data_IF_256314356583
#
_entry.id   IF_256314356583
#
_cell.length_a   1.000
_cell.length_b   1.000
_cell.length_c   1.000
_cell.angle_alpha   90.00
_cell.angle_beta   90.00
_cell.angle_gamma   90.00
#
_symmetry.space_group_name_H-M   'P 1'
#
loop_
_entity.id
_entity.type
_entity.pdbx_description
1 polymer ?
#
# COMPACT_ATOMS: atom_id res chain seq x y z
N UNK A 1 -8.18 1.90 -15.95
CA UNK A 1 -7.30 3.61 -15.81
C UNK A 1 -6.80 2.78 -15.08
N UNK A 2 -6.68 2.91 -13.22
CA UNK A 2 -6.58 2.59 -12.44
C UNK A 2 -5.50 1.27 -12.37
N UNK A 3 -6.55 -0.45 -13.10
CA UNK A 3 -5.99 -1.31 -13.49
C UNK A 3 -4.46 -1.03 -14.04
N UNK A 4 -4.28 -0.42 -15.50
CA UNK A 4 -3.14 0.36 -16.04
C UNK A 4 -1.63 0.54 -15.15
N UNK A 5 -2.32 0.71 -14.54
CA UNK A 5 -1.65 1.57 -13.47
C UNK A 5 -0.54 0.59 -12.28
N UNK A 6 -1.52 -0.20 -11.87
CA UNK A 6 -1.37 -1.22 -10.90
C UNK A 6 -0.67 -1.87 -11.61
N UNK A 7 -0.80 -2.80 -13.16
CA UNK A 7 -0.23 -3.49 -14.04
C UNK A 7 1.20 -2.94 -14.42
N UNK A 8 1.79 -1.29 -14.34
CA UNK A 8 2.68 -0.89 -14.93
C UNK A 8 4.16 -1.46 -13.44
N UNK A 9 3.12 -0.98 -12.55
CA UNK A 9 3.89 -1.88 -11.10
C UNK A 9 4.86 -3.05 -11.01
N UNK A 10 4.03 -4.03 -11.62
CA UNK A 10 4.71 -5.29 -12.06
C UNK A 10 5.14 -5.56 -12.94
N UNK A 11 5.18 -5.23 -14.29
CA UNK A 11 5.73 -5.13 -15.16
C UNK A 11 7.12 -4.82 -15.09
N UNK A 12 7.57 -3.88 -14.32
CA UNK A 12 8.58 -3.36 -14.23
C UNK A 12 9.67 -4.04 -12.86
N UNK A 13 8.94 -4.84 -12.15
CA UNK A 13 9.64 -5.69 -11.57
C UNK A 13 9.91 -7.14 -11.54
N UNK A 14 9.87 -7.42 -13.11
CA UNK A 14 10.05 -8.72 -14.02
C UNK A 14 9.48 -10.21 -13.67
N UNK A 15 8.43 -9.85 -12.60
CA UNK A 15 7.35 -11.14 -11.68
C UNK A 15 5.91 -11.68 -12.66
N UNK A 16 5.82 -11.00 -13.93
CA UNK A 16 4.79 -11.37 -14.54
C UNK A 16 4.97 -11.43 -15.98
N UNK A 17 5.28 -12.53 -17.03
CA UNK A 17 4.66 -12.28 -17.90
C UNK A 17 3.56 -11.79 -18.90
N UNK A 18 3.39 -10.50 -18.54
CA UNK A 18 1.98 -9.81 -19.30
C UNK A 18 2.15 -9.61 -20.74
N UNK A 19 1.01 -10.03 -21.56
CA UNK A 19 0.37 -9.94 -22.63
C UNK A 19 1.22 -8.82 -23.47
N UNK A 20 1.81 -9.21 -24.98
CA UNK A 20 1.74 -8.39 -25.54
C UNK A 20 0.86 -7.17 -26.19
N UNK A 21 -0.14 -7.42 -26.00
CA UNK A 21 -1.48 -6.10 -26.27
C UNK A 21 -1.51 -5.60 -25.10
N UNK A 22 -1.47 -5.73 -23.97
CA UNK A 22 -1.21 -5.44 -22.42
C UNK A 22 -0.80 -3.89 -22.01
N UNK A 23 0.57 -4.87 -22.33
CA UNK A 23 1.77 -3.93 -22.74
C UNK A 23 1.40 -2.77 -23.62
N UNK A 24 0.86 -2.74 -24.35
CA UNK A 24 0.77 -1.93 -26.01
C UNK A 24 0.19 -0.81 -25.43
N UNK A 25 -1.11 -0.83 -24.93
CA UNK A 25 -1.73 -0.23 -24.07
C UNK A 25 -1.86 0.66 -23.07
N UNK A 26 -0.97 -0.41 -22.33
CA UNK A 26 -0.20 0.11 -21.10
C UNK A 26 0.78 1.39 -21.72
N UNK A 27 1.46 1.33 -22.86
CA UNK A 27 2.31 2.52 -23.09
C UNK A 27 1.58 3.65 -23.93
N UNK A 28 0.53 3.22 -24.41
CA UNK A 28 -0.59 4.29 -25.14
C UNK A 28 -1.40 5.52 -24.28
N UNK A 29 -1.83 4.90 -22.69
CA UNK A 29 -2.23 5.36 -21.72
C UNK A 29 -0.74 6.49 -20.51
N UNK A 30 0.09 6.20 -20.92
CA UNK A 30 1.09 6.57 -19.81
C UNK A 30 1.80 8.04 -20.26
N UNK A 31 1.35 8.50 -20.78
CA UNK A 31 1.37 10.25 -21.59
C UNK A 31 0.09 10.96 -21.31
N UNK A 32 -0.90 10.58 -21.32
CA UNK A 32 -1.86 11.68 -20.80
C UNK A 32 -1.83 11.23 -19.14
N UNK A 33 -1.61 10.42 -18.69
CA UNK A 33 -2.17 9.97 -17.13
C UNK A 33 -1.33 10.72 -16.09
N UNK A 34 -0.05 11.15 -16.43
CA UNK A 34 0.58 11.57 -15.59
C UNK A 34 0.53 13.10 -15.30
N UNK A 35 -0.16 14.04 -15.85
CA UNK A 35 -0.91 15.22 -15.51
C UNK A 35 -2.29 15.69 -14.83
N UNK A 36 -2.71 14.05 -14.67
CA UNK A 36 -4.41 14.07 -14.10
C UNK A 36 -3.75 13.26 -12.93
N UNK A 37 -2.83 13.01 -12.50
CA UNK A 37 -3.03 12.90 -11.09
C UNK A 37 -2.52 13.68 -9.83
N UNK A 38 -2.07 15.14 -10.39
CA UNK A 38 -1.85 16.17 -9.16
C UNK A 38 -3.15 16.01 -8.62
N UNK A 39 -4.03 16.13 -8.85
CA UNK A 39 -5.56 16.14 -7.74
C UNK A 39 -5.81 14.41 -6.86
N UNK A 40 -5.07 13.41 -7.52
CA UNK A 40 -5.62 12.24 -6.94
C UNK A 40 -4.25 11.71 -5.70
N UNK A 41 -3.13 12.46 -5.63
CA UNK A 41 -2.25 12.23 -4.66
C UNK A 41 -2.89 12.64 -3.56
N UNK A 42 -3.89 12.14 -3.24
CA UNK A 42 -4.45 12.50 -1.50
C UNK A 42 -3.03 11.99 -0.38
N UNK A 43 -2.15 12.01 -0.48
CA UNK A 43 -0.99 12.06 0.15
C UNK A 43 -1.59 13.35 1.42
N UNK A 44 -2.35 12.88 2.39
CA UNK A 44 -2.65 14.21 3.64
C UNK A 44 -1.63 13.63 4.71
N UNK A 45 -0.36 14.07 4.64
CA UNK A 45 0.49 13.34 5.91
C UNK A 45 -0.44 14.27 7.03
N UNK A 46 -0.89 14.54 7.80
CA UNK A 46 -1.77 14.74 8.71
C UNK A 46 -2.85 13.80 9.01
N UNK A 47 -3.64 13.14 8.09
CA UNK A 47 -4.61 12.29 8.24
C UNK A 47 -3.82 10.96 8.38
N UNK A 48 -2.94 10.65 8.09
CA UNK A 48 -1.73 9.73 8.22
C UNK A 48 -1.29 10.03 9.48
N UNK A 49 -1.34 10.42 9.52
CA UNK A 49 0.03 11.03 11.22
C UNK A 49 -1.12 10.60 12.36
N UNK A 50 -1.01 9.75 12.86
CA UNK A 50 -1.41 9.36 14.71
C UNK A 50 -0.73 9.24 15.64
N UNK A 51 0.04 10.56 16.26
CA UNK A 51 0.77 10.39 17.70
C UNK A 51 -0.31 9.29 18.54
N UNK A 52 0.04 8.41 18.94
CA UNK A 52 -1.00 7.66 20.05
C UNK A 52 0.58 7.18 20.72
N UNK A 53 0.41 7.86 21.85
CA UNK A 53 1.20 7.37 23.08
C UNK A 53 1.10 6.41 23.57
N UNK A 54 1.85 5.54 23.44
CA UNK A 54 1.17 3.77 23.68
C UNK A 54 1.96 3.49 25.10
N UNK A 55 1.38 2.93 26.40
CA UNK A 55 1.62 3.24 27.44
C UNK A 55 2.45 2.06 27.56
N UNK A 56 2.84 1.05 26.48
CA UNK A 56 3.78 0.11 26.32
C UNK A 56 4.60 0.59 25.68
N UNK A 57 6.07 0.16 25.73
CA UNK A 57 7.39 0.89 25.19
C UNK A 57 7.39 0.12 23.47
N UNK A 58 6.82 0.39 22.83
CA UNK A 58 7.72 0.08 20.87
C UNK A 58 8.59 0.58 20.11
N UNK A 59 9.15 -0.60 19.02
CA UNK A 59 9.46 0.42 18.69
C UNK A 59 9.06 1.67 17.85
N UNK A 60 10.27 2.68 17.12
CA UNK A 60 10.03 3.67 16.69
C UNK A 60 9.43 3.06 15.11
N UNK A 61 8.26 3.98 14.49
CA UNK A 61 7.68 3.13 13.25
C UNK A 61 7.66 4.11 12.62
N UNK A 62 8.81 3.90 11.31
CA UNK A 62 9.01 4.62 10.17
C UNK A 62 8.02 4.05 8.80
N UNK A 63 7.20 4.78 8.18
CA UNK A 63 6.51 4.03 7.36
C UNK A 63 7.25 5.21 5.76
N UNK A 64 7.33 4.25 4.78
CA UNK A 64 8.48 5.30 3.89
C UNK A 64 7.20 5.02 2.55
N UNK A 65 6.50 5.84 2.09
CA UNK A 65 5.66 6.05 1.38
C UNK A 65 6.16 6.84 0.10
N UNK A 66 5.14 6.44 -1.01
CA UNK A 66 5.58 6.85 -2.50
C UNK A 66 4.66 6.07 -3.53
N UNK A 67 5.09 6.70 -4.52
CA UNK A 67 4.16 6.43 -5.87
C UNK A 67 5.45 4.74 -6.02
N UNK A 68 4.55 4.23 -6.81
CA UNK A 68 4.77 2.94 -7.43
C UNK A 68 6.12 2.70 -8.52
N UNK A 69 7.16 1.88 -7.92
CA UNK A 69 8.52 2.27 -8.58
C UNK A 69 9.02 3.58 -8.50
N UNK A 70 8.41 4.00 -7.28
CA UNK A 70 9.57 5.58 -6.86
C UNK A 70 10.84 4.64 -5.90
N UNK A 71 11.08 3.69 -5.64
CA UNK A 71 12.34 3.46 -5.24
C UNK A 71 12.49 3.23 -3.93
N UNK A 72 10.78 2.78 -3.46
CA UNK A 72 11.14 2.48 -1.87
C UNK A 72 12.12 1.09 -1.07
N UNK A 73 11.67 0.61 -2.01
CA UNK A 73 12.55 -0.92 -1.32
C UNK A 73 13.85 -0.70 -1.32
N UNK A 74 14.07 -0.14 -2.72
CA UNK A 74 15.91 -0.10 -2.68
C UNK A 74 16.25 0.97 -1.77
N UNK A 75 15.52 1.98 -1.18
CA UNK A 75 15.94 2.47 0.20
C UNK A 75 15.61 2.10 1.39
N UNK A 76 14.62 1.20 1.60
CA UNK A 76 14.51 0.76 2.72
C UNK A 76 15.89 -0.47 3.02
N UNK A 77 16.12 -1.52 1.65
CA UNK A 77 17.38 -2.41 2.14
C UNK A 77 18.51 -1.35 2.02
N UNK A 78 18.75 -0.14 1.91
CA UNK A 78 20.15 0.49 2.35
C UNK A 78 19.98 0.46 4.29
N UNK A 79 18.70 0.20 4.85
CA UNK A 79 18.91 0.57 6.14
C UNK A 79 19.21 -1.41 6.77
N UNK A 80 19.18 -2.38 6.08
CA UNK A 80 19.30 -3.29 6.70
C UNK A 80 20.08 -3.67 7.09
N UNK A 81 21.90 -2.86 6.80
CA UNK A 81 23.29 -2.83 7.38
C UNK A 81 22.77 -2.16 8.84
N UNK A 82 22.14 -2.00 9.57
CA UNK A 82 21.83 -1.44 10.84
C UNK A 82 20.91 -2.31 11.53
N UNK A 83 21.46 -2.80 12.96
CA UNK A 83 21.26 -4.20 13.45
C UNK A 83 20.23 -3.45 14.12
N UNK A 84 20.05 -2.66 14.57
CA UNK A 84 18.89 -2.15 15.36
C UNK A 84 17.41 -1.83 14.49
N UNK A 85 17.50 -1.92 13.16
CA UNK A 85 16.29 -1.53 12.25
C UNK A 85 15.75 -2.69 11.87
N UNK A 86 14.26 -3.24 11.86
CA UNK A 86 13.90 -4.05 11.26
C UNK A 86 12.77 -3.45 9.89
N UNK A 87 13.53 -3.94 8.92
CA UNK A 87 12.68 -4.08 7.40
C UNK A 87 11.01 -5.05 7.57
N UNK A 88 10.16 -4.14 7.03
CA UNK A 88 9.50 -5.06 6.13
C UNK A 88 8.70 -4.93 4.70
N UNK A 89 9.06 -4.97 4.05
CA UNK A 89 9.05 -4.75 2.59
C UNK A 89 7.09 -5.19 1.95
N UNK A 90 6.38 -4.53 0.91
CA UNK A 90 5.26 -5.38 0.86
C UNK A 90 4.77 -6.26 0.95
N UNK A 91 4.41 -7.20 1.47
CA UNK A 91 4.22 -8.80 1.52
C UNK A 91 3.51 -9.75 0.19
N UNK A 92 4.28 -9.12 -1.00
CA UNK A 92 3.98 -9.85 -2.41
C UNK A 92 3.53 -11.63 -2.63
N UNK A 93 4.02 -11.86 -1.53
CA UNK A 93 4.14 -13.31 -1.56
C UNK A 93 3.15 -13.47 -0.87
N UNK A 94 2.07 -13.19 0.32
CA UNK A 94 1.21 -13.06 0.84
C UNK A 94 0.19 -12.79 0.09
N UNK A 95 0.25 -12.09 -0.72
CA UNK A 95 -1.17 -11.29 -1.62
C UNK A 95 -0.98 -12.47 -3.06
N UNK A 96 -0.08 -12.51 -3.58
CA UNK A 96 -0.05 -14.00 -4.45
C UNK A 96 -0.64 -15.20 -4.10
N UNK A 97 -0.48 -15.68 -2.92
CA UNK A 97 -0.68 -16.86 -2.51
C UNK A 97 -1.63 -16.58 -1.32
N UNK A 98 -2.90 -16.80 -1.49
CA UNK A 98 -4.13 -16.63 -0.66
C UNK A 98 -5.04 -18.58 -0.55
N UNK A 99 -4.21 -19.02 -0.33
CA UNK A 99 -4.90 -20.87 -0.39
C UNK A 99 -4.62 -21.42 -1.63
N UNK A 100 -3.62 -20.77 -2.55
CA UNK A 100 -3.63 -21.15 -3.80
C UNK A 100 -4.09 -19.95 -4.90
N UNK A 101 -4.53 -19.23 -4.34
CA UNK A 101 -5.32 -17.93 -5.24
C UNK A 101 -4.14 -16.78 -4.88
N UNK A 102 -3.86 -16.04 -6.10
CA UNK A 102 -3.13 -15.06 -6.36
C UNK A 102 -4.44 -13.78 -6.44
N UNK A 103 -4.47 -13.45 -5.37
CA UNK A 103 -5.38 -12.17 -5.16
C UNK A 103 -5.17 -11.20 -5.95
N UNK A 104 -3.56 -10.13 -5.77
CA UNK A 104 -3.42 -10.00 -6.86
C UNK A 104 -3.74 -9.78 -8.28
N UNK A 105 -3.74 -11.36 -8.64
CA UNK A 105 -4.08 -11.49 -10.40
C UNK A 105 -5.78 -11.73 -10.49
N UNK A 106 -6.30 -11.91 -9.40
CA UNK A 106 -7.77 -11.38 -9.54
C UNK A 106 -8.24 -10.21 -9.31
N UNK A 107 -7.34 -8.95 -8.48
CA UNK A 107 -7.80 -7.72 -8.41
C UNK A 107 -7.71 -7.49 -10.17
N UNK A 108 -6.33 -7.80 -10.80
CA UNK A 108 -6.66 -7.27 -12.23
C UNK A 108 -7.50 -8.06 -13.20
N UNK A 109 -8.07 -9.43 -12.97
CA UNK A 109 -8.97 -9.47 -13.83
C UNK A 109 -10.28 -9.22 -13.69
N UNK A 110 -10.76 -8.22 -12.71
CA UNK A 110 -11.66 -7.71 -12.57
C UNK A 110 -11.86 -6.59 -11.48
N UNK A 111 -11.46 -5.65 -11.44
CA UNK A 111 -10.47 -4.36 -11.28
C UNK A 111 -12.25 -3.81 -10.18
N UNK A 112 -12.92 -4.30 -10.45
CA UNK A 112 -14.23 -3.77 -9.40
C UNK A 112 -14.91 -4.87 -8.67
N UNK A 113 -15.05 -6.02 -9.41
CA UNK A 113 -15.77 -7.67 -8.54
C UNK A 113 -14.48 -7.69 -7.65
N UNK A 114 -12.84 -7.29 -7.48
CA UNK A 114 -11.60 -7.79 -6.85
C UNK A 114 -11.24 -6.83 -5.54
N UNK A 115 -11.59 -5.46 -5.76
CA UNK A 115 -11.15 -4.38 -5.03
C UNK A 115 -11.33 -4.39 -3.74
N UNK A 116 -12.49 -4.45 -3.13
CA UNK A 116 -12.79 -4.48 -1.81
C UNK A 116 -11.58 -5.61 -1.09
N UNK A 117 -11.90 -6.84 -1.88
CA UNK A 117 -11.25 -7.94 -1.20
C UNK A 117 -9.73 -7.88 -1.24
N UNK A 118 -9.19 -7.38 -1.91
CA UNK A 118 -7.51 -6.92 -2.29
C UNK A 118 -7.52 -5.44 -1.16
N UNK A 119 -8.11 -5.18 -1.17
CA UNK A 119 -8.04 -3.83 0.12
C UNK A 119 -8.10 -4.02 1.47
N UNK A 120 -8.75 -4.97 1.72
CA UNK A 120 -9.17 -5.98 2.69
C UNK A 120 -7.77 -7.12 3.35
N UNK A 121 -7.36 -7.44 2.04
CA UNK A 121 -6.21 -8.46 2.33
C UNK A 121 -4.64 -7.52 2.28
N UNK A 122 -4.80 -6.35 1.79
CA UNK A 122 -3.46 -5.43 1.57
C UNK A 122 -3.28 -5.24 3.26
N UNK A 123 -4.85 -4.15 3.63
CA UNK A 123 -4.90 -3.77 5.23
C UNK A 123 -4.67 -5.38 6.44
N UNK A 124 -5.29 -5.96 6.07
CA UNK A 124 -4.78 -7.38 7.29
C UNK A 124 -3.63 -7.70 7.21
N UNK A 125 -2.50 -7.55 5.68
CA UNK A 125 -1.11 -8.01 6.27
C UNK A 125 -0.83 -6.87 7.15
N UNK A 126 -0.83 -6.03 6.55
CA UNK A 126 -0.24 -4.60 6.99
C UNK A 126 -0.02 -4.24 8.56
N UNK A 127 -1.47 -4.83 8.94
CA UNK A 127 -1.98 -4.53 10.58
C UNK A 127 -1.18 -5.80 11.18
N UNK A 128 -0.89 -6.98 10.74
CA UNK A 128 -0.36 -7.83 11.19
C UNK A 128 1.27 -7.49 11.43
N UNK A 129 1.60 -6.97 10.21
CA UNK A 129 3.25 -6.09 10.38
C UNK A 129 3.24 -5.48 10.92
N UNK A 130 2.42 -4.57 11.02
CA UNK A 130 2.30 -3.22 12.06
C UNK A 130 2.23 -3.80 13.27
N UNK A 131 1.50 -4.22 13.86
CA UNK A 131 1.39 -4.60 15.23
C UNK A 131 2.35 -5.64 15.70
N UNK A 132 3.76 -6.25 15.07
CA UNK A 132 4.35 -7.38 15.02
C UNK A 132 4.92 -6.63 16.56
N UNK A 133 5.68 -8.03 17.03
CA UNK A 133 6.41 -7.73 18.23
C UNK A 133 7.87 -7.63 17.66
N UNK A 134 8.63 -6.56 18.03
CA UNK A 134 9.97 -6.63 17.50
C UNK A 134 10.82 -6.76 18.63
N UNK A 135 12.29 -7.24 18.74
CA UNK A 135 13.32 -6.78 19.70
C UNK A 135 14.00 -5.85 19.01
N UNK A 136 13.85 -5.12 18.13
CA UNK A 136 14.55 -3.81 17.47
C UNK A 136 14.02 -2.34 17.90
N UNK A 137 15.17 -1.45 17.69
CA UNK A 137 14.36 -0.46 18.53
C UNK A 137 13.64 0.36 17.26
N UNK A 138 13.94 0.30 16.00
CA UNK A 138 13.24 0.91 14.85
C UNK A 138 12.26 -0.09 13.93
N UNK A 139 11.28 -0.21 13.64
CA UNK A 139 10.63 -0.96 12.73
C UNK A 139 10.43 0.23 10.86
N UNK A 140 10.81 0.03 10.42
CA UNK A 140 10.63 0.73 9.06
C UNK A 140 9.49 0.17 7.92
N UNK A 141 8.55 0.36 7.35
CA UNK A 141 7.63 -0.66 6.51
C UNK A 141 7.51 -0.01 5.56
N UNK A 142 7.51 -0.22 4.19
CA UNK A 142 7.00 -0.42 3.28
C UNK A 142 5.74 0.13 2.37
N UNK A 143 5.11 1.22 2.97
CA UNK A 143 3.95 2.00 2.76
C UNK A 143 3.04 0.88 4.29
N UNK A 144 2.30 1.72 4.62
CA UNK A 144 1.20 1.49 5.94
C UNK A 144 0.06 0.88 5.62
N UNK A 145 -0.75 0.93 6.97
CA UNK A 145 -2.04 0.68 6.91
C UNK A 145 -3.00 1.87 6.70
N UNK A 146 -2.43 2.99 7.27
CA UNK A 146 -2.85 4.24 6.71
C UNK A 146 -2.45 4.72 5.21
N UNK A 147 -1.64 4.69 4.84
CA UNK A 147 -1.79 4.62 3.33
C UNK A 147 -2.70 3.57 2.58
N UNK A 148 -3.32 3.05 3.14
CA UNK A 148 -4.07 1.83 2.39
C UNK A 148 -5.48 2.08 2.33
N UNK A 149 -5.80 2.97 3.42
CA UNK A 149 -7.09 3.55 3.62
C UNK A 149 -6.80 5.15 3.24
N UNK A 150 -6.52 5.95 3.23
CA UNK A 150 -6.20 7.39 2.93
C UNK A 150 -5.75 7.79 1.39
N UNK A 151 -4.92 6.61 0.48
CA UNK A 151 -4.70 6.66 -0.82
C UNK A 151 -5.01 5.38 -1.72
N UNK A 152 -5.16 3.89 -1.29
CA UNK A 152 -6.02 3.31 -2.50
C UNK A 152 -7.25 3.04 -2.14
N UNK A 153 -7.95 3.37 -0.98
CA UNK A 153 -9.37 3.17 -0.77
C UNK A 153 -9.66 4.30 -1.44
N UNK A 154 -9.51 5.35 -1.24
CA UNK A 154 -9.59 6.96 -1.43
C UNK A 154 -9.92 6.67 -3.10
N UNK A 155 -8.78 6.28 -3.58
CA UNK A 155 -8.43 6.23 -5.08
C UNK A 155 -9.50 5.01 -5.92
N UNK A 156 -9.87 4.32 -5.14
CA UNK A 156 -10.55 3.26 -5.54
C UNK A 156 -12.02 3.56 -5.42
N UNK A 157 -12.59 4.48 -4.13
CA UNK A 157 -13.78 5.00 -4.63
C UNK A 157 -13.93 5.92 -5.26
N UNK A 158 -13.34 6.75 -5.44
CA UNK A 158 -13.35 7.82 -6.15
C UNK A 158 -12.74 7.68 -8.02
N UNK A 159 -12.89 6.17 -8.08
CA UNK A 159 -11.99 5.63 -9.23
C UNK A 159 -13.54 5.00 -9.74
N UNK A 160 -14.95 4.60 -9.22
CA UNK A 160 -15.92 3.56 -8.87
C UNK A 160 -15.54 2.60 -8.92
N UNK A 161 -14.80 2.20 -8.45
CA UNK A 161 -14.25 0.75 -8.44
C UNK A 161 -14.97 0.28 -6.80
N UNK A 162 -15.32 1.09 -5.83
CA UNK A 162 -16.23 0.44 -5.01
C UNK A 162 -17.60 1.50 -4.83
N UNK A 163 -18.45 0.58 -4.68
CA UNK A 163 -19.72 1.13 -3.95
C UNK A 163 -19.32 2.24 -3.22
N UNK A 164 -20.56 2.78 -2.71
CA UNK A 164 -20.55 3.91 -1.27
C UNK A 164 -21.00 2.87 -0.16
N UNK A 165 -21.69 1.45 -0.24
CA UNK A 165 -21.32 0.34 0.68
C UNK A 165 -19.89 -0.31 1.37
N UNK A 166 -19.25 -0.61 0.20
CA UNK A 166 -18.19 -1.52 0.40
C UNK A 166 -17.21 -0.29 0.72
N UNK A 167 -17.12 0.79 0.62
CA UNK A 167 -16.16 2.03 0.89
C UNK A 167 -16.79 2.32 2.43
N UNK A 168 -17.71 2.53 2.42
CA UNK A 168 -17.72 2.86 3.88
C UNK A 168 -17.98 1.45 5.24
N UNK A 169 -18.03 0.21 4.52
CA UNK A 169 -17.45 -1.04 5.09
C UNK A 169 -16.16 -1.10 5.41
N UNK A 170 -15.23 -0.31 4.21
CA UNK A 170 -13.65 -1.09 4.54
C UNK A 170 -13.28 0.05 5.47
N UNK A 171 -13.95 1.51 5.61
CA UNK A 171 -13.17 2.44 6.30
C UNK A 171 -13.79 2.61 7.59
N UNK A 172 -14.95 1.23 8.13
CA UNK A 172 -15.35 1.35 9.44
C UNK A 172 -14.39 -0.12 10.15
N UNK A 173 -13.82 -0.55 8.71
CA UNK A 173 -12.83 -1.56 9.55
C UNK A 173 -11.44 -0.87 9.82
N UNK A 174 -10.63 -0.27 8.84
CA UNK A 174 -9.97 0.75 9.68
C UNK A 174 -9.93 1.72 10.53
N UNK A 175 -11.24 2.18 10.82
CA UNK A 175 -11.37 2.88 12.19
C UNK A 175 -11.62 1.77 13.55
N UNK A 176 -11.95 0.73 13.12
CA UNK A 176 -11.88 -0.16 14.29
C UNK A 176 -10.44 -1.04 14.72
N UNK A 177 -9.66 -0.94 13.25
CA UNK A 177 -8.44 -1.60 13.92
C UNK A 177 -7.71 -0.03 14.19
N UNK A 178 -8.12 1.28 14.23
CA UNK A 178 -7.05 2.39 14.52
C UNK A 178 -7.29 2.65 15.65
N UNK A 179 -8.73 1.83 16.42
CA UNK A 179 -9.32 1.89 17.43
C UNK A 179 -8.66 1.37 18.98
N UNK A 180 -8.86 -0.18 18.23
CA UNK A 180 -8.35 -1.82 18.54
C UNK A 180 -6.69 -1.92 18.60
N UNK A 181 -6.11 -1.54 17.95
CA UNK A 181 -4.82 -2.13 17.70
C UNK A 181 -3.66 -0.50 17.78
N UNK A 182 -2.64 -0.48 17.87
CA UNK A 182 -1.22 0.32 17.73
C UNK A 182 -0.97 0.19 16.22
N UNK A 183 -1.03 0.67 15.24
CA UNK A 183 -0.55 1.30 13.49
C UNK A 183 -0.31 2.40 14.05
N UNK A 184 0.06 3.11 15.16
CA UNK A 184 0.89 4.60 15.24
C UNK A 184 2.16 4.40 14.77
N UNK A 185 2.24 5.81 13.51
CA UNK A 185 3.64 5.67 13.09
C UNK A 185 4.24 6.81 13.63
N UNK A 186 5.47 6.91 14.00
CA UNK A 186 5.98 8.26 14.62
C UNK A 186 6.75 9.38 13.20
N UNK A 187 7.33 8.76 12.29
CA UNK A 187 7.77 9.13 11.07
C UNK A 187 6.83 8.79 9.73
N UNK A 188 6.50 9.58 8.34
CA UNK A 188 6.52 9.45 7.45
C UNK A 188 7.48 9.54 6.07
N UNK A 189 8.42 9.43 5.67
CA UNK A 189 8.81 9.68 4.16
C UNK A 189 8.09 9.50 3.11
N UNK A 190 8.60 10.47 2.42
CA UNK A 190 7.43 10.49 0.76
C UNK A 190 9.16 10.64 -0.25
N UNK A 191 8.50 9.07 -0.80
CA UNK A 191 9.19 9.36 -2.08
C UNK A 191 8.12 9.66 -3.42
N UNK A 192 8.05 10.75 -3.72
CA UNK A 192 6.92 10.88 -5.09
C UNK A 192 7.99 11.77 -5.79
N UNK A 193 7.59 11.05 -7.44
CA UNK A 193 8.09 11.57 -8.81
C UNK A 193 7.87 13.64 -8.61
N UNK A 194 9.35 14.20 -8.72
CA UNK A 194 9.10 15.15 -9.45
C UNK A 194 8.79 15.45 -11.00
#
# INVERSE_FOLDING_TARGET
>A
MLGTLLLLSIARRGHTTVSSSLKYEIRRQKHSLISDWKPYLIYNPKKMYKSRKSEVPRPYRVSVEGNIGSGKSTFLSYFERFSEVEIYLEPLDRWRDVQGYNVLDLLYSDLTKWNLTFQHMVQLSRVNIQTSTSSKTVQMFERSVQNNRYCFGEMAYKGGLLSDVEYTIFDKWYSWVSDNTDIGLDLIGLFLFN
#
